data_IF_383306642638
#
_entry.id   IF_383306642638
#
_cell.length_a   1.000
_cell.length_b   1.000
_cell.length_c   1.000
_cell.angle_alpha   90.00
_cell.angle_beta   90.00
_cell.angle_gamma   90.00
#
_symmetry.space_group_name_H-M   'P 1'
#
loop_
_entity.id
_entity.type
_entity.pdbx_description
1 polymer ?
#
# COMPACT_ATOMS: atom_id res chain seq x y z
N UNK A 1 7.41 2.26 -9.84
CA UNK A 1 5.82 2.69 -9.84
C UNK A 1 5.33 3.05 -8.38
N UNK A 2 4.44 3.71 -7.98
CA UNK A 2 3.64 4.08 -7.06
C UNK A 2 1.89 3.61 -6.61
N UNK A 3 1.51 3.11 -5.82
CA UNK A 3 0.26 2.88 -5.24
C UNK A 3 -0.15 4.50 -4.69
N UNK A 4 -1.67 5.09 -5.53
CA UNK A 4 -2.23 6.40 -5.14
C UNK A 4 -3.69 5.55 -4.65
N UNK A 5 -3.44 6.58 -3.31
CA UNK A 5 -4.79 6.23 -2.53
C UNK A 5 -5.53 7.23 -3.09
N UNK A 6 -7.19 7.28 -3.50
CA UNK A 6 -8.48 8.26 -3.56
C UNK A 6 -9.53 7.55 -2.93
N UNK A 7 -10.07 8.70 -1.91
CA UNK A 7 -11.13 8.57 -1.42
C UNK A 7 -11.89 8.86 -2.14
N UNK A 8 -12.74 7.56 -2.51
CA UNK A 8 -14.32 8.20 -3.51
C UNK A 8 -15.57 8.56 -2.24
N UNK A 9 -16.53 9.20 -3.54
CA UNK A 9 -17.67 9.39 -2.86
C UNK A 9 -18.98 9.12 -3.41
N UNK A 10 -18.94 7.92 -3.75
CA UNK A 10 -20.20 6.75 -4.64
C UNK A 10 -21.62 7.58 -4.01
N UNK A 11 -22.59 7.80 -5.00
CA UNK A 11 -23.92 8.05 -4.90
C UNK A 11 -24.41 6.53 -3.64
N UNK A 12 -25.67 6.90 -3.15
CA UNK A 12 -26.53 5.46 -2.34
C UNK A 12 -26.53 3.89 -3.71
N UNK A 13 -26.74 4.19 -5.16
CA UNK A 13 -26.83 3.60 -6.13
C UNK A 13 -25.14 3.18 -6.67
N UNK A 14 -24.31 3.73 -6.73
CA UNK A 14 -23.32 3.79 -7.03
C UNK A 14 -22.15 2.69 -6.17
N UNK A 15 -22.56 2.83 -4.81
CA UNK A 15 -21.97 2.30 -3.72
C UNK A 15 -22.67 1.14 -3.78
N UNK A 16 -24.08 0.44 -3.87
CA UNK A 16 -24.47 -0.66 -3.93
C UNK A 16 -24.17 -1.04 -4.86
N UNK A 17 -23.37 -0.82 -6.18
CA UNK A 17 -23.59 -1.92 -7.48
C UNK A 17 -21.73 -1.98 -7.52
N UNK A 18 -21.01 -0.96 -6.99
CA UNK A 18 -19.27 -1.19 -6.04
C UNK A 18 -19.56 -2.46 -5.58
N UNK A 19 -20.27 -2.20 -4.59
CA UNK A 19 -20.30 -3.35 -3.42
C UNK A 19 -20.94 -4.85 -4.13
N UNK A 20 -22.21 -5.25 -4.90
CA UNK A 20 -22.05 -5.98 -6.10
C UNK A 20 -21.00 -6.82 -6.84
N UNK A 21 -20.71 -5.46 -7.44
CA UNK A 21 -18.94 -5.93 -8.56
C UNK A 21 -18.02 -6.20 -7.33
N UNK A 22 -17.35 -5.42 -6.80
CA UNK A 22 -16.52 -6.09 -5.39
C UNK A 22 -16.84 -7.57 -5.23
N UNK A 23 -18.14 -7.94 -4.88
CA UNK A 23 -18.36 -9.63 -4.23
C UNK A 23 -18.25 -10.93 -5.36
N UNK A 24 -18.57 -10.41 -6.87
CA UNK A 24 -18.84 -11.54 -7.80
C UNK A 24 -17.43 -11.07 -7.96
N UNK A 25 -16.87 -10.35 -8.21
CA UNK A 25 -15.29 -10.27 -8.42
C UNK A 25 -14.19 -11.13 -7.80
N UNK A 26 -14.81 -10.85 -6.39
CA UNK A 26 -13.94 -12.02 -5.48
C UNK A 26 -14.73 -13.49 -5.43
N UNK A 27 -15.77 -13.52 -5.59
CA UNK A 27 -16.53 -14.71 -5.49
C UNK A 27 -16.09 -15.83 -6.87
N UNK A 28 -15.99 -14.78 -7.94
CA UNK A 28 -15.37 -15.89 -8.87
C UNK A 28 -13.96 -15.65 -9.14
N UNK A 29 -13.09 -15.56 -8.60
CA UNK A 29 -11.33 -15.17 -8.16
C UNK A 29 -11.62 -16.75 -7.03
N UNK A 30 -12.21 -16.97 -6.43
CA UNK A 30 -12.19 -17.87 -5.50
C UNK A 30 -12.37 -19.15 -6.29
N UNK A 31 -13.72 -19.21 -7.50
CA UNK A 31 -14.24 -20.08 -8.14
C UNK A 31 -13.02 -20.89 -9.53
N UNK A 32 -12.10 -19.62 -9.67
CA UNK A 32 -11.08 -19.66 -10.53
C UNK A 32 -9.76 -20.81 -9.87
N UNK A 33 -9.53 -20.02 -8.28
CA UNK A 33 -8.70 -20.59 -7.60
C UNK A 33 -9.20 -22.22 -7.60
N UNK A 34 -10.34 -22.42 -7.21
CA UNK A 34 -10.86 -23.69 -6.73
C UNK A 34 -10.89 -24.89 -7.72
N UNK A 35 -11.00 -24.50 -9.21
CA UNK A 35 -10.77 -24.59 -10.31
C UNK A 35 -9.51 -25.22 -10.52
N UNK A 36 -8.33 -24.29 -10.30
CA UNK A 36 -7.11 -24.13 -10.42
C UNK A 36 -6.42 -25.47 -9.41
N UNK A 37 -6.81 -25.53 -8.47
CA UNK A 37 -6.55 -27.25 -7.37
C UNK A 37 -6.65 -28.22 -7.58
N UNK A 38 -8.26 -28.57 -8.31
CA UNK A 38 -8.94 -29.52 -9.25
C UNK A 38 -7.83 -29.79 -10.24
N UNK A 39 -7.62 -28.84 -10.91
CA UNK A 39 -7.13 -29.05 -11.99
C UNK A 39 -5.52 -29.35 -12.46
N UNK A 40 -5.23 -29.41 -10.61
CA UNK A 40 -3.51 -28.58 -10.63
C UNK A 40 -2.49 -27.32 -11.83
N UNK A 41 -3.19 -26.86 -12.50
CA UNK A 41 -3.00 -25.81 -12.71
C UNK A 41 -4.07 -24.61 -13.01
N UNK A 42 -3.82 -23.36 -13.51
CA UNK A 42 -4.51 -22.43 -13.74
C UNK A 42 -5.66 -22.41 -15.26
N UNK A 43 -6.53 -22.60 -15.15
CA UNK A 43 -7.57 -23.13 -16.31
C UNK A 43 -7.43 -21.89 -17.33
N UNK A 44 -7.75 -22.43 -18.36
CA UNK A 44 -7.50 -21.87 -19.64
C UNK A 44 -8.88 -20.99 -19.73
N UNK A 45 -9.24 -19.78 -19.21
CA UNK A 45 -10.23 -19.43 -19.10
C UNK A 45 -10.34 -18.20 -19.60
N UNK A 46 -11.10 -17.48 -20.26
CA UNK A 46 -11.41 -15.96 -20.93
C UNK A 46 -12.83 -15.66 -20.68
N UNK A 47 -12.75 -14.17 -20.82
CA UNK A 47 -13.96 -13.49 -20.48
C UNK A 47 -15.60 -13.93 -20.66
N UNK A 48 -15.71 -14.42 -21.61
CA UNK A 48 -16.94 -15.36 -21.97
C UNK A 48 -17.24 -16.59 -21.60
N UNK A 49 -16.22 -17.17 -20.69
CA UNK A 49 -16.57 -17.95 -19.61
C UNK A 49 -17.24 -17.72 -18.34
N UNK A 50 -16.96 -16.43 -17.92
CA UNK A 50 -17.35 -16.03 -16.76
C UNK A 50 -18.85 -15.14 -17.04
N UNK A 51 -19.92 -16.26 -16.54
CA UNK A 51 -21.25 -16.11 -16.68
C UNK A 51 -21.79 -15.02 -15.93
N UNK A 52 -21.18 -14.54 -15.07
CA UNK A 52 -22.05 -13.09 -14.11
C UNK A 52 -21.99 -12.04 -14.59
N UNK A 53 -22.33 -11.12 -14.02
CA UNK A 53 -22.84 -9.50 -14.70
C UNK A 53 -21.67 -8.66 -14.31
N UNK A 54 -20.83 -9.21 -14.53
CA UNK A 54 -19.64 -8.02 -14.57
C UNK A 54 -19.21 -7.71 -16.03
N UNK A 55 -18.77 -6.27 -16.23
CA UNK A 55 -17.82 -6.00 -17.25
C UNK A 55 -17.12 -6.17 -17.66
N UNK A 56 -16.75 -6.78 -18.93
CA UNK A 56 -15.77 -7.75 -19.56
C UNK A 56 -14.35 -7.12 -18.94
N UNK A 57 -14.66 -6.00 -19.23
CA UNK A 57 -12.99 -5.38 -18.77
C UNK A 57 -12.50 -6.08 -17.11
N UNK A 58 -13.91 -6.19 -16.66
CA UNK A 58 -13.16 -6.61 -15.13
C UNK A 58 -12.99 -8.17 -15.09
N UNK A 59 -13.74 -8.51 -15.80
CA UNK A 59 -13.53 -10.21 -16.41
C UNK A 59 -12.37 -10.78 -16.82
N UNK A 60 -11.72 -9.87 -17.30
CA UNK A 60 -10.12 -10.03 -17.60
C UNK A 60 -9.40 -9.83 -16.91
N UNK A 61 -9.46 -8.21 -16.24
CA UNK A 61 -8.60 -8.30 -14.71
C UNK A 61 -8.72 -9.50 -13.51
N UNK A 62 -9.90 -9.66 -13.73
CA UNK A 62 -10.45 -10.82 -12.37
C UNK A 62 -9.58 -11.88 -12.97
N UNK A 63 -9.40 -13.05 -14.30
CA UNK A 63 -8.45 -13.96 -14.79
C UNK A 63 -7.60 -13.84 -14.28
N UNK A 64 -7.05 -12.54 -14.95
CA UNK A 64 -5.17 -11.96 -14.87
C UNK A 64 -4.87 -11.91 -13.17
N UNK A 65 -5.51 -11.52 -12.37
CA UNK A 65 -5.38 -11.03 -10.73
C UNK A 65 -5.62 -12.90 -10.27
N UNK A 66 -6.33 -13.65 -10.30
CA UNK A 66 -6.34 -14.77 -10.56
C UNK A 66 -5.29 -15.90 -10.46
N UNK A 67 -4.99 -15.82 -11.45
CA UNK A 67 -3.63 -16.57 -12.66
C UNK A 67 -2.21 -15.83 -12.02
N UNK A 68 -2.15 -14.66 -11.32
CA UNK A 68 -0.84 -13.82 -11.07
C UNK A 68 -0.74 -14.19 -9.58
N UNK A 69 -1.93 -14.31 -8.77
CA UNK A 69 -2.19 -14.84 -7.26
C UNK A 69 -1.53 -16.58 -7.01
N UNK A 70 -2.10 -17.19 -8.52
CA UNK A 70 -2.17 -18.75 -8.37
C UNK A 70 -0.62 -18.87 -8.56
N UNK A 71 -0.04 -18.41 -9.37
CA UNK A 71 1.92 -18.25 -9.82
C UNK A 71 2.31 -17.99 -8.42
N UNK A 72 1.54 -17.14 -7.68
CA UNK A 72 2.94 -16.09 -6.70
C UNK A 72 2.55 -17.23 -5.44
N UNK A 73 1.85 -17.75 -4.95
CA UNK A 73 0.99 -18.48 -3.35
C UNK A 73 0.45 -20.14 -3.80
N UNK A 74 0.64 -20.63 -4.85
CA UNK A 74 -0.19 -21.28 -5.25
C UNK A 74 -1.67 -21.48 -4.95
N UNK A 75 -1.94 -22.33 -3.48
CA UNK A 75 -3.27 -22.27 -2.93
C UNK A 75 -3.43 -20.84 -2.26
N UNK A 76 -4.83 -20.42 -2.48
CA UNK A 76 -5.32 -19.11 -1.43
C UNK A 76 -6.77 -18.95 -1.96
N UNK A 77 -7.41 -18.49 -0.99
CA UNK A 77 -8.67 -18.08 -0.49
C UNK A 77 -8.54 -16.50 -0.81
N UNK A 78 -9.36 -15.75 -1.61
CA UNK A 78 -9.25 -14.28 -1.90
C UNK A 78 -11.15 -13.92 -0.38
N UNK A 79 -10.41 -13.03 0.44
CA UNK A 79 -11.31 -12.58 1.53
C UNK A 79 -11.63 -11.00 1.32
N UNK A 80 -10.49 -10.36 0.74
CA UNK A 80 -11.03 -8.66 0.93
C UNK A 80 -12.12 -8.54 -0.78
N UNK A 81 -13.23 -7.97 -0.34
CA UNK A 81 -13.90 -7.49 -1.56
C UNK A 81 -12.70 -6.37 -2.43
N UNK A 82 -12.30 -6.28 -3.44
CA UNK A 82 -12.05 -5.68 -4.30
C UNK A 82 -12.19 -5.82 -5.77
N UNK A 83 -11.87 -4.62 -6.55
CA UNK A 83 -12.07 -4.70 -8.06
C UNK A 83 -11.45 -3.91 -9.18
N UNK A 84 -10.68 -4.15 -9.72
CA UNK A 84 -9.67 -4.19 -11.02
C UNK A 84 -10.34 -3.49 -11.95
N UNK A 85 -10.19 -2.46 -12.71
CA UNK A 85 -9.93 -2.16 -13.98
C UNK A 85 -8.19 -1.71 -14.79
N UNK A 86 -8.10 -2.02 -15.92
CA UNK A 86 -7.16 -1.48 -16.58
C UNK A 86 -6.72 -0.02 -16.91
N UNK A 87 -5.69 0.42 -17.10
CA UNK A 87 -5.55 1.59 -17.26
C UNK A 87 -6.12 2.07 -18.06
N UNK A 88 -6.52 1.50 -19.52
CA UNK A 88 -7.28 1.63 -20.71
C UNK A 88 -8.46 2.27 -20.40
N UNK A 89 -9.45 1.57 -19.32
CA UNK A 89 -10.69 1.43 -18.85
C UNK A 89 -11.08 2.54 -17.54
N UNK A 90 -10.09 3.27 -17.38
CA UNK A 90 -10.87 4.27 -16.27
C UNK A 90 -10.01 5.60 -16.88
N UNK A 91 -10.66 6.68 -16.46
CA UNK A 91 -10.59 8.09 -16.56
C UNK A 91 -10.03 8.58 -15.33
N UNK A 92 -9.39 10.13 -15.36
CA UNK A 92 -9.79 10.89 -14.12
C UNK A 92 -9.96 12.27 -14.77
N UNK A 93 -10.45 12.84 -13.49
CA UNK A 93 -10.77 14.27 -13.40
C UNK A 93 -10.49 14.79 -12.28
N UNK A 94 -10.53 16.30 -12.09
CA UNK A 94 -10.09 17.04 -11.04
C UNK A 94 -10.96 16.59 -9.70
N UNK A 95 -11.75 15.74 -9.75
CA UNK A 95 -13.00 15.24 -8.22
C UNK A 95 -13.56 14.40 -9.17
N UNK A 96 -13.44 13.33 -9.74
CA UNK A 96 -14.18 11.94 -10.31
C UNK A 96 -12.97 11.04 -11.16
N UNK A 97 -13.23 10.28 -10.26
CA UNK A 97 -12.56 8.87 -11.61
C UNK A 97 -13.98 8.09 -12.52
N UNK A 98 -13.86 7.87 -13.39
CA UNK A 98 -14.89 7.45 -14.52
C UNK A 98 -14.17 6.12 -14.70
N UNK A 99 -15.23 5.16 -14.82
CA UNK A 99 -14.99 3.81 -14.57
C UNK A 99 -16.36 3.12 -15.45
N UNK A 100 -15.99 1.68 -16.25
CA UNK A 100 -17.43 0.75 -16.51
C UNK A 100 -17.88 -0.20 -15.45
N UNK A 101 -19.11 0.44 -15.34
CA UNK A 101 -20.24 -0.07 -14.01
C UNK A 101 -21.38 -0.70 -15.01
N UNK A 102 -22.09 -1.59 -14.19
CA UNK A 102 -23.36 -1.75 -15.12
C UNK A 102 -24.42 -0.98 -14.78
N UNK A 103 -24.83 -0.84 -15.57
CA UNK A 103 -26.56 0.40 -15.24
C UNK A 103 -27.22 -0.12 -16.18
N UNK A 104 -28.68 -0.64 -15.80
CA UNK A 104 -29.50 -1.17 -16.22
C UNK A 104 -29.66 -2.55 -17.68
N UNK A 105 -28.64 -3.64 -16.64
CA UNK A 105 -27.65 -4.24 -17.57
C UNK A 105 -26.90 -4.06 -18.74
N UNK A 106 -26.26 -2.87 -18.86
CA UNK A 106 -25.65 -2.35 -19.77
C UNK A 106 -24.01 -2.00 -19.08
N UNK A 107 -23.38 -2.25 -19.84
CA UNK A 107 -21.82 -1.56 -19.45
C UNK A 107 -21.85 -0.23 -19.93
N UNK A 108 -22.05 0.78 -18.87
CA UNK A 108 -21.47 2.62 -19.22
C UNK A 108 -20.47 2.72 -18.15
N UNK A 109 -19.28 3.95 -18.81
CA UNK A 109 -18.23 4.59 -17.81
C UNK A 109 -19.03 5.80 -17.41
N UNK A 110 -19.15 5.33 -16.21
CA UNK A 110 -19.61 6.64 -15.07
C UNK A 110 -18.94 6.87 -14.07
N UNK A 111 -18.36 8.35 -14.44
CA UNK A 111 -18.26 9.23 -13.23
C UNK A 111 -18.60 9.15 -11.72
N UNK A 112 -17.29 8.68 -10.82
CA UNK A 112 -18.00 8.79 -9.53
C UNK A 112 -17.13 10.30 -8.60
N UNK A 113 -17.98 10.54 -7.68
CA UNK A 113 -16.67 11.56 -7.09
C UNK A 113 -16.06 11.12 -6.47
N UNK A 114 -14.49 12.00 -6.48
CA UNK A 114 -13.25 11.08 -5.77
C UNK A 114 -12.72 12.70 -5.06
N UNK A 115 -12.18 12.49 -4.06
CA UNK A 115 -11.51 13.45 -3.52
C UNK A 115 -10.32 13.66 -3.94
N UNK A 116 -9.07 14.42 -4.66
CA UNK A 116 -8.23 14.02 -5.55
C UNK A 116 -7.78 16.04 -4.98
N UNK A 117 -6.40 16.47 -4.53
CA UNK A 117 -5.99 17.28 -4.18
C UNK A 117 -5.08 17.67 -5.38
N UNK A 118 -5.19 18.91 -5.79
CA UNK A 118 -5.12 19.55 -6.80
C UNK A 118 -3.64 19.63 -7.43
N UNK A 119 -2.78 19.52 -6.35
CA UNK A 119 -1.24 19.49 -6.88
C UNK A 119 -1.03 18.10 -6.89
N UNK A 120 -2.05 16.79 -6.34
CA UNK A 120 -1.86 15.67 -6.90
C UNK A 120 -2.11 15.16 -8.35
N UNK A 121 -3.36 16.38 -8.49
CA UNK A 121 -4.23 16.09 -10.04
C UNK A 121 -3.16 16.46 -11.02
N UNK A 122 -2.28 17.43 -11.24
CA UNK A 122 -1.57 17.94 -11.08
C UNK A 122 -0.21 16.85 -11.64
N UNK A 123 0.21 16.21 -10.79
CA UNK A 123 1.12 15.23 -10.60
C UNK A 123 0.83 13.68 -11.59
N UNK A 124 -0.64 13.89 -11.28
CA UNK A 124 -1.04 12.54 -12.19
C UNK A 124 -1.35 12.83 -13.85
N UNK A 125 -1.42 13.91 -14.42
CA UNK A 125 -1.58 14.21 -15.65
C UNK A 125 -0.76 14.34 -16.52
N UNK A 126 0.66 14.45 -15.61
CA UNK A 126 2.41 13.66 -16.55
C UNK A 126 2.85 12.53 -16.07
N UNK A 127 1.76 11.78 -15.55
CA UNK A 127 2.33 10.40 -15.45
C UNK A 127 1.63 9.67 -15.65
N UNK A 128 2.19 7.97 -15.96
CA UNK A 128 2.04 6.87 -16.66
C UNK A 128 1.32 6.09 -15.93
N UNK A 129 -0.04 6.24 -15.73
CA UNK A 129 -1.40 5.63 -15.04
C UNK A 129 -1.09 3.67 -15.55
N UNK A 130 -1.59 3.16 -14.26
CA UNK A 130 -1.52 2.15 -13.96
C UNK A 130 -3.05 1.07 -13.79
N UNK A 131 -2.86 -0.35 -13.49
CA UNK A 131 -4.60 -0.48 -13.13
C UNK A 131 -5.04 0.51 -12.02
N UNK A 132 -6.47 0.66 -11.50
CA UNK A 132 -7.39 1.04 -11.14
C UNK A 132 -7.61 -0.25 -10.38
N UNK A 133 -7.91 -0.25 -9.23
CA UNK A 133 -8.13 -0.92 -7.97
C UNK A 133 -8.83 -0.33 -6.67
N UNK A 134 -9.97 -0.88 -6.57
CA UNK A 134 -11.18 -0.11 -5.54
C UNK A 134 -11.67 -1.59 -4.69
N UNK A 135 -11.47 -0.65 -3.40
CA UNK A 135 -11.97 -1.80 -2.54
C UNK A 135 -12.36 -0.99 -0.99
N UNK A 136 -13.77 -1.18 -0.39
CA UNK A 136 -14.42 -0.60 0.56
C UNK A 136 -13.47 -0.80 1.67
N UNK A 137 -13.17 0.23 2.78
CA UNK A 137 -12.25 0.28 3.50
C UNK A 137 -13.15 0.94 5.06
N UNK A 138 -13.64 -0.10 5.97
CA UNK A 138 -14.40 0.66 6.31
C UNK A 138 -16.12 1.50 6.15
N UNK A 139 -16.18 2.29 6.38
CA UNK A 139 -17.17 3.10 5.56
C UNK A 139 -16.55 3.94 4.24
N UNK A 140 -15.68 3.99 3.94
CA UNK A 140 -14.86 4.50 2.71
C UNK A 140 -14.57 3.38 1.49
N UNK A 141 -14.66 3.90 0.45
CA UNK A 141 -14.39 3.55 -0.70
C UNK A 141 -13.20 4.27 -1.24
N UNK A 142 -12.22 3.16 -1.42
CA UNK A 142 -10.60 3.81 -1.65
C UNK A 142 -10.32 3.25 -3.46
N UNK A 143 -10.01 4.11 -4.07
CA UNK A 143 -9.70 3.78 -5.27
C UNK A 143 -7.81 3.39 -5.09
N UNK A 144 -7.17 3.11 -5.61
CA UNK A 144 -5.78 2.60 -5.39
C UNK A 144 -5.10 3.00 -7.36
N UNK A 145 -4.86 3.66 -7.61
CA UNK A 145 -4.09 3.49 -9.12
C UNK A 145 -2.93 3.30 -9.05
N UNK A 146 -2.07 2.39 -9.84
CA UNK A 146 -0.66 2.51 -9.75
C UNK A 146 -0.30 3.38 -11.21
N UNK A 147 0.90 3.93 -10.63
CA UNK A 147 0.88 5.31 -10.62
C UNK A 147 2.64 5.54 -11.22
N UNK A 148 3.24 5.07 -12.57
CA UNK A 148 4.78 5.36 -12.71
C UNK A 148 4.95 6.94 -13.09
N UNK A 149 5.92 7.91 -12.35
CA UNK A 149 6.40 9.10 -12.43
C UNK A 149 7.23 8.89 -13.05
N UNK A 150 7.56 9.91 -14.07
CA UNK A 150 9.17 10.23 -14.69
C UNK A 150 9.89 10.14 -13.44
N UNK A 151 11.15 9.36 -13.72
CA UNK A 151 12.25 9.76 -12.66
C UNK A 151 13.05 11.31 -12.86
N UNK A 152 13.36 12.18 -12.00
CA UNK A 152 14.06 13.42 -12.31
C UNK A 152 15.31 12.86 -12.01
N UNK A 153 16.70 13.25 -12.45
CA UNK A 153 17.89 12.78 -12.50
C UNK A 153 18.42 13.75 -11.80
N UNK A 154 18.69 13.38 -10.54
CA UNK A 154 19.21 14.72 -9.69
C UNK A 154 20.68 14.20 -9.93
N UNK A 155 22.03 15.21 -10.02
CA UNK A 155 23.08 15.42 -10.94
C UNK A 155 24.07 15.82 -9.21
N UNK A 156 23.78 15.42 -7.89
CA UNK A 156 24.07 15.14 -6.46
C UNK A 156 25.03 13.88 -6.79
N UNK A 157 26.48 14.95 -6.04
CA UNK A 157 27.41 13.82 -5.90
C UNK A 157 27.49 13.56 -4.51
N UNK A 158 26.94 13.79 -3.70
CA UNK A 158 27.10 13.11 -2.03
C UNK A 158 26.42 12.06 -2.12
N UNK A 159 27.00 11.24 -0.45
CA UNK A 159 26.25 10.20 -0.23
C UNK A 159 26.00 10.19 0.97
N UNK A 160 24.13 10.20 1.61
CA UNK A 160 23.51 10.07 2.74
C UNK A 160 23.63 8.25 3.44
N UNK A 161 24.91 8.38 3.86
CA UNK A 161 24.39 7.15 4.88
C UNK A 161 23.42 7.00 5.98
N UNK A 162 22.37 6.12 6.18
CA UNK A 162 21.81 6.16 7.05
C UNK A 162 21.56 4.63 8.08
N UNK A 163 21.29 5.03 8.99
CA UNK A 163 21.68 3.67 9.93
C UNK A 163 20.33 3.59 10.75
N UNK A 164 19.55 2.40 10.91
CA UNK A 164 18.41 2.43 11.47
C UNK A 164 18.27 1.40 12.97
N UNK A 165 18.10 2.23 13.74
CA UNK A 165 17.74 1.86 15.02
C UNK A 165 16.89 1.93 15.86
N UNK A 166 16.54 0.94 17.05
CA UNK A 166 15.49 1.14 17.94
C UNK A 166 15.45 2.54 18.82
N UNK A 167 16.54 2.90 19.32
CA UNK A 167 16.10 4.05 20.14
C UNK A 167 16.14 5.43 19.24
N UNK A 168 17.15 5.46 18.64
CA UNK A 168 16.54 6.45 16.97
C UNK A 168 16.27 5.43 15.79
N UNK A 169 15.37 6.21 15.24
CA UNK A 169 14.51 5.04 14.34
C UNK A 169 15.31 5.47 13.07
N UNK A 170 16.22 6.46 13.02
CA UNK A 170 17.11 6.61 11.55
C UNK A 170 18.55 7.56 11.70
N UNK A 171 19.69 7.41 11.67
CA UNK A 171 20.61 8.41 12.01
C UNK A 171 21.30 8.53 10.61
N UNK A 172 21.48 9.50 9.93
CA UNK A 172 22.10 10.03 8.51
C UNK A 172 23.19 10.77 8.78
N UNK A 173 24.04 10.61 7.85
CA UNK A 173 25.63 10.79 8.01
C UNK A 173 26.03 11.12 6.04
N UNK A 174 26.30 12.12 5.52
CA UNK A 174 26.87 12.91 4.64
C UNK A 174 28.31 12.46 4.75
N UNK A 175 28.54 11.93 3.41
CA UNK A 175 29.94 11.55 3.46
C UNK A 175 31.18 12.71 3.18
N UNK A 176 31.06 13.40 2.57
CA UNK A 176 32.01 14.86 1.98
C UNK A 176 32.15 15.34 3.66
N UNK A 177 30.72 15.77 3.94
CA UNK A 177 30.83 16.78 5.30
C UNK A 177 30.64 16.39 6.87
N UNK A 178 30.58 15.04 6.97
CA UNK A 178 30.26 14.12 8.30
C UNK A 178 29.06 14.79 8.95
N UNK A 179 28.28 15.52 8.04
CA UNK A 179 26.92 16.56 8.69
C UNK A 179 26.54 15.12 9.18
N UNK A 180 25.96 14.82 10.36
CA UNK A 180 25.15 14.11 11.01
C UNK A 180 23.72 14.66 11.66
N UNK A 181 22.29 13.91 11.14
CA UNK A 181 21.03 14.50 11.67
C UNK A 181 20.39 12.93 12.11
N UNK A 182 19.99 13.07 13.16
CA UNK A 182 19.32 12.39 14.01
C UNK A 182 17.81 11.90 13.65
N UNK A 183 16.83 11.46 13.04
CA UNK A 183 15.28 11.22 12.90
C UNK A 183 14.60 10.28 13.63
N UNK A 184 13.68 11.05 14.17
CA UNK A 184 12.86 10.38 14.94
C UNK A 184 13.42 9.81 16.64
N UNK A 185 12.14 9.41 17.03
CA UNK A 185 12.23 9.03 18.62
C UNK A 185 11.78 7.68 18.79
N UNK A 186 12.85 6.88 19.34
CA UNK A 186 11.96 5.55 19.66
C UNK A 186 11.57 5.37 20.74
N UNK A 187 11.86 6.33 21.81
CA UNK A 187 11.02 6.01 22.94
C UNK A 187 9.68 5.83 22.52
N UNK A 188 9.21 7.28 22.04
CA UNK A 188 7.63 7.36 21.62
C UNK A 188 7.06 6.06 21.13
N UNK A 189 8.06 5.64 19.96
CA UNK A 189 7.35 4.49 19.49
C UNK A 189 6.90 3.29 20.11
N UNK A 190 8.24 3.36 21.38
CA UNK A 190 7.60 2.17 22.26
C UNK A 190 6.05 2.48 23.37
N UNK A 191 6.72 3.56 23.61
CA UNK A 191 5.37 4.33 24.62
C UNK A 191 3.79 4.12 23.90
N UNK A 192 3.49 4.21 22.67
CA UNK A 192 2.79 3.97 21.62
C UNK A 192 2.33 3.10 21.54
N UNK A 193 2.75 1.34 21.35
CA UNK A 193 3.19 0.44 21.24
C UNK A 193 3.18 -0.27 22.56
N UNK A 194 3.26 -0.15 23.75
CA UNK A 194 3.11 -0.78 25.14
C UNK A 194 1.36 -0.27 25.20
N UNK A 195 1.05 1.18 25.09
CA UNK A 195 0.04 1.93 25.37
C UNK A 195 -1.27 0.96 25.24
N UNK A 196 -1.01 0.71 22.99
CA UNK A 196 -2.17 0.09 23.07
C UNK A 196 -2.24 -1.64 23.04
N UNK A 197 -0.90 -2.09 23.52
CA UNK A 197 -1.04 -3.31 23.94
C UNK A 197 -1.93 -3.77 25.18
N UNK A 198 -1.23 -2.78 26.09
CA UNK A 198 -2.12 -3.01 27.98
C UNK A 198 -3.62 -2.41 27.35
N UNK A 199 -4.23 -1.73 26.42
CA UNK A 199 -5.28 -1.49 26.23
C UNK A 199 -6.11 -2.73 25.52
N UNK A 200 -5.43 -3.29 24.50
CA UNK A 200 -5.78 -4.68 24.08
C UNK A 200 -6.45 -5.44 25.12
N UNK A 201 -5.65 -5.86 26.45
CA UNK A 201 -5.34 -6.47 27.64
C UNK A 201 -6.47 -6.39 28.07
N UNK A 202 -6.34 -4.89 28.93
CA UNK A 202 -7.43 -4.55 29.56
C UNK A 202 -8.96 -5.01 28.96
N UNK A 203 -9.70 -4.54 27.64
CA UNK A 203 -10.22 -4.88 26.68
C UNK A 203 -10.47 -6.11 26.47
N UNK A 204 -9.52 -7.30 27.10
CA UNK A 204 -10.08 -8.34 26.97
C UNK A 204 -10.07 -9.46 28.05
N UNK A 205 -9.47 -8.88 29.02
CA UNK A 205 -10.14 -9.25 30.48
C UNK A 205 -11.19 -8.71 30.52
N UNK A 206 -11.96 -7.70 30.09
CA UNK A 206 -12.86 -7.22 30.30
C UNK A 206 -14.32 -8.18 29.67
N UNK A 207 -13.77 -8.73 28.79
CA UNK A 207 -14.59 -9.57 27.51
C UNK A 207 -15.19 -8.13 26.41
N UNK A 208 -14.64 -7.19 26.28
CA UNK A 208 -15.47 -5.90 25.13
C UNK A 208 -14.86 -6.22 23.99
N UNK A 209 -14.67 -7.76 23.36
CA UNK A 209 -14.32 -7.74 21.52
C UNK A 209 -14.38 -6.92 20.92
N UNK A 210 -15.82 -6.11 20.44
CA UNK A 210 -15.98 -4.70 19.85
C UNK A 210 -15.34 -3.52 20.04
N UNK A 211 -14.92 -3.25 21.05
CA UNK A 211 -13.91 -1.99 21.18
C UNK A 211 -12.59 -2.62 20.71
N UNK A 212 -12.04 -3.82 21.40
CA UNK A 212 -10.91 -4.40 20.81
C UNK A 212 -10.59 -4.48 19.03
N UNK A 213 -12.26 -4.90 18.48
CA UNK A 213 -12.40 -4.63 16.99
C UNK A 213 -12.14 -3.11 16.27
N UNK A 214 -12.80 -1.99 17.34
CA UNK A 214 -12.46 -0.63 16.60
C UNK A 214 -11.37 -0.10 17.18
N UNK A 215 -10.85 -0.24 17.77
CA UNK A 215 -9.22 0.15 18.08
C UNK A 215 -7.97 -0.44 17.22
N UNK A 216 -8.51 -1.58 16.77
CA UNK A 216 -7.26 -2.46 16.08
C UNK A 216 -6.43 -2.43 15.29
N UNK A 217 -6.55 -0.98 14.27
CA UNK A 217 -5.47 -0.65 13.10
C UNK A 217 -5.16 0.68 13.71
N UNK A 218 -5.95 1.37 15.14
CA UNK A 218 -5.26 2.72 15.47
C UNK A 218 -3.66 2.66 15.56
N UNK A 219 -3.39 1.89 16.37
CA UNK A 219 -1.71 1.83 16.37
C UNK A 219 -1.32 1.72 15.26
N UNK A 220 -1.45 0.63 14.34
CA UNK A 220 -0.42 0.93 12.60
C UNK A 220 -0.44 1.98 12.59
N UNK A 221 -1.47 2.22 12.58
CA UNK A 221 -2.11 3.39 11.31
C UNK A 221 -0.90 5.20 11.79
N UNK A 222 -1.03 4.76 13.20
CA UNK A 222 -0.63 6.18 13.95
C UNK A 222 1.49 5.50 13.57
N UNK A 223 1.63 4.46 13.88
CA UNK A 223 2.86 3.86 13.20
C UNK A 223 3.76 4.04 11.46
N UNK A 224 2.37 4.06 11.00
CA UNK A 224 2.86 4.13 9.88
C UNK A 224 2.51 5.53 9.16
N UNK A 225 1.80 6.92 10.22
CA UNK A 225 2.14 8.02 9.79
C UNK A 225 3.55 8.77 10.52
N UNK A 226 4.18 8.16 11.56
CA UNK A 226 5.15 8.60 11.95
C UNK A 226 6.57 8.06 11.17
N UNK A 227 6.41 6.92 10.04
CA UNK A 227 7.30 6.25 9.58
C UNK A 227 7.19 7.07 7.49
N UNK A 228 6.16 7.58 7.68
CA UNK A 228 6.08 8.53 6.49
C UNK A 228 6.53 10.04 6.60
N UNK A 229 6.40 10.48 7.66
CA UNK A 229 6.91 11.67 8.11
C UNK A 229 8.50 11.53 7.81
N UNK A 230 8.56 10.87 8.70
CA UNK A 230 9.94 10.05 8.99
C UNK A 230 10.98 10.13 7.60
N UNK A 231 10.73 9.68 7.25
CA UNK A 231 10.78 8.80 5.43
C UNK A 231 11.12 10.35 4.74
N UNK A 232 10.00 11.03 5.20
CA UNK A 232 9.81 12.63 4.05
C UNK A 232 11.07 13.37 4.69
N UNK A 233 11.48 13.30 5.94
CA UNK A 233 12.18 14.72 6.50
C UNK A 233 14.02 13.71 6.23
N UNK A 234 13.71 12.16 6.15
CA UNK A 234 15.33 12.00 5.41
C UNK A 234 15.35 12.17 4.28
N UNK A 235 14.76 11.50 3.29
CA UNK A 235 14.67 12.79 1.63
C UNK A 235 14.80 13.80 1.60
N UNK A 236 14.25 14.79 2.94
CA UNK A 236 14.27 16.08 1.85
C UNK A 236 15.66 16.45 2.54
N UNK A 237 16.36 15.88 3.54
CA UNK A 237 17.50 15.96 4.67
C UNK A 237 18.73 15.79 3.24
N UNK A 238 18.73 14.76 2.29
CA UNK A 238 19.03 13.92 1.28
C UNK A 238 19.11 15.50 0.26
N UNK A 239 18.31 15.94 -0.39
CA UNK A 239 18.45 16.63 -1.19
C UNK A 239 18.97 18.39 -0.98
N UNK A 240 18.40 18.66 0.61
CA UNK A 240 19.40 20.13 0.98
C UNK A 240 20.26 19.82 1.20
N UNK A 241 20.80 19.25 1.23
CA UNK A 241 22.49 18.54 1.19
C UNK A 241 23.11 18.06 -0.22
N UNK A 242 22.52 17.52 -1.58
CA UNK A 242 22.67 17.73 -2.67
C UNK A 242 23.24 15.98 -2.78
N UNK A 243 22.44 15.10 -2.32
CA UNK A 243 22.95 13.57 -1.77
C UNK A 243 22.40 13.35 -3.24
N UNK A 244 22.95 12.47 -4.29
CA UNK A 244 22.44 11.66 -5.40
C UNK A 244 22.06 10.50 -5.38
N UNK A 245 22.68 10.19 -3.80
CA UNK A 245 22.84 8.21 -3.08
C UNK A 245 22.40 8.43 -2.17
N UNK A 246 21.46 7.68 -1.60
CA UNK A 246 21.08 6.83 0.01
C UNK A 246 21.25 5.79 -0.08
N UNK A 247 22.23 5.32 1.32
CA UNK A 247 22.66 3.81 0.99
C UNK A 247 22.05 3.25 2.89
N UNK A 248 21.61 2.32 2.54
CA UNK A 248 20.59 1.80 3.62
C UNK A 248 21.38 0.61 3.74
N UNK A 249 21.27 0.39 5.83
CA UNK A 249 21.34 -0.11 6.15
C UNK A 249 20.88 -1.96 6.24
N UNK A 250 21.13 -3.03 5.46
CA UNK A 250 20.15 -4.18 5.12
C UNK A 250 20.07 -4.85 6.71
N UNK A 251 18.89 -5.18 7.04
CA UNK A 251 18.22 -5.42 7.86
C UNK A 251 17.51 -6.70 7.74
N UNK A 252 17.60 -7.21 6.97
CA UNK A 252 16.99 -8.90 6.51
C UNK A 252 17.51 -9.62 7.29
N UNK A 253 16.84 -10.59 7.75
CA UNK A 253 17.02 -11.57 8.52
C UNK A 253 17.54 -11.42 10.12
N UNK A 254 17.51 -10.04 10.62
CA UNK A 254 17.92 -9.36 11.82
C UNK A 254 16.88 -10.28 13.09
N UNK A 255 15.68 -10.41 12.23
CA UNK A 255 14.97 -11.28 13.73
C UNK A 255 15.27 -12.95 13.76
N UNK A 256 16.17 -13.14 12.86
CA UNK A 256 16.01 -14.68 12.88
C UNK A 256 17.55 -14.43 13.68
N UNK A 257 18.78 -13.94 13.21
CA UNK A 257 19.64 -14.10 13.30
C UNK A 257 20.32 -13.79 14.75
N UNK A 258 19.34 -12.47 15.01
CA UNK A 258 19.77 -12.07 16.57
C UNK A 258 19.09 -12.93 17.82
N UNK A 259 20.04 -12.83 18.82
CA UNK A 259 20.05 -14.13 20.16
C UNK A 259 19.60 -13.07 21.36
N UNK A 260 19.40 -11.71 20.96
CA UNK A 260 18.03 -10.99 21.93
C UNK A 260 16.92 -11.92 22.98
N UNK A 261 16.89 -11.77 23.67
CA UNK A 261 16.20 -12.40 24.93
C UNK A 261 15.23 -11.66 25.35
N UNK A 262 14.11 -11.75 25.88
CA UNK A 262 13.13 -11.30 26.42
C UNK A 262 12.61 -10.02 26.14
N UNK A 263 12.50 -9.17 26.74
CA UNK A 263 12.03 -7.72 26.02
C UNK A 263 12.76 -6.98 25.06
N UNK A 264 13.85 -7.45 24.52
CA UNK A 264 14.95 -7.13 23.70
C UNK A 264 14.19 -7.49 22.64
N UNK A 265 14.18 -8.44 22.70
CA UNK A 265 13.10 -10.08 21.12
C UNK A 265 12.04 -9.16 21.01
N UNK A 266 11.09 -8.92 22.14
CA UNK A 266 9.76 -8.44 22.09
C UNK A 266 10.14 -6.78 20.86
N UNK A 267 11.12 -6.02 21.35
CA UNK A 267 11.53 -4.45 20.23
C UNK A 267 11.84 -5.00 19.50
N UNK A 268 12.66 -6.11 19.29
CA UNK A 268 13.24 -6.59 17.78
C UNK A 268 12.20 -6.46 16.79
N UNK A 269 11.38 -7.56 17.34
CA UNK A 269 10.15 -7.82 16.80
C UNK A 269 9.05 -7.22 16.16
N UNK A 270 8.67 -5.81 16.82
CA UNK A 270 7.90 -4.80 17.19
C UNK A 270 8.47 -3.82 16.32
N UNK A 271 10.23 -3.81 16.14
CA UNK A 271 10.45 -2.40 15.05
C UNK A 271 10.10 -2.57 13.61
N UNK A 272 9.70 -1.64 12.95
CA UNK A 272 8.84 -0.91 11.71
C UNK A 272 10.12 -0.73 10.64
N UNK A 273 11.58 -1.20 10.51
CA UNK A 273 12.14 -1.01 10.02
C UNK A 273 12.03 -1.22 8.43
N UNK A 274 11.72 -2.41 7.83
CA UNK A 274 11.47 -2.63 7.05
C UNK A 274 10.60 -1.56 6.52
N UNK A 275 9.25 -1.26 7.35
CA UNK A 275 8.28 0.00 6.57
C UNK A 275 8.77 1.06 6.25
N UNK A 276 10.09 1.49 7.29
CA UNK A 276 10.80 3.06 7.11
C UNK A 276 11.53 2.57 5.72
N UNK A 277 12.68 2.03 5.18
CA UNK A 277 13.56 1.62 4.48
C UNK A 277 12.28 1.90 3.09
N UNK A 278 11.51 1.10 3.34
CA UNK A 278 10.38 0.90 1.74
C UNK A 278 9.90 1.80 1.54
N UNK A 279 9.18 2.90 2.65
CA UNK A 279 9.20 4.47 2.27
C UNK A 279 9.94 5.43 2.09
N UNK A 280 11.01 5.43 2.77
CA UNK A 280 12.41 6.03 2.01
C UNK A 280 12.47 5.46 0.73
N UNK A 281 12.95 3.99 0.13
CA UNK A 281 13.03 3.54 -1.34
C UNK A 281 11.76 4.26 -2.21
N UNK A 282 10.67 4.11 -2.02
CA UNK A 282 9.80 4.56 -2.52
C UNK A 282 9.53 6.14 -3.04
N UNK A 283 9.92 7.27 -2.03
CA UNK A 283 9.84 8.26 -2.25
C UNK A 283 10.91 8.85 -2.89
N UNK A 284 12.07 8.30 -2.74
CA UNK A 284 13.60 8.38 -3.47
C UNK A 284 13.29 8.05 -5.23
N UNK A 285 12.59 7.08 -5.58
CA UNK A 285 12.63 6.81 -6.64
C UNK A 285 12.73 7.54 -8.05
N UNK A 286 12.03 9.01 -7.75
CA UNK A 286 11.76 10.11 -8.68
C UNK A 286 12.98 11.21 -8.34
N UNK A 287 13.77 11.05 -7.78
CA UNK A 287 14.70 11.73 -7.11
C UNK A 287 15.76 11.39 -6.94
N UNK A 288 16.82 9.94 -6.04
CA UNK A 288 17.84 9.88 -6.02
C UNK A 288 17.61 8.44 -6.21
N UNK A 289 19.07 7.49 -6.64
CA UNK A 289 19.36 6.41 -6.28
C UNK A 289 19.34 5.99 -4.48
N UNK A 290 18.43 4.66 -4.73
CA UNK A 290 19.07 4.08 -3.22
C UNK A 290 19.59 2.71 -3.12
N UNK A 291 20.46 2.82 -2.72
CA UNK A 291 21.02 1.35 -2.77
C UNK A 291 21.34 0.53 -0.84
N UNK A 292 20.78 0.00 -1.13
CA UNK A 292 20.19 -0.96 -0.10
C UNK A 292 21.73 -2.11 0.31
N UNK A 293 22.44 -1.92 1.59
CA UNK A 293 23.46 -3.35 1.67
C UNK A 293 23.50 -3.79 2.74
#
# INVERSE_FOLDING_TARGET
MKAIKIKLKPTKEQAVELTRLSMEYINQANLLMKRAIEEESFPKVTSKDISVNLPSVVKNELIRYAKTKHKQFGKCVFKKRTVSWNNQNFSLSANAISFPMIVDGKTKKLPVRAIIPTELFTKLDSAKLGALRIAKKGHHWIASIAVDFPASETDGTEILGIDLGILCPAVGVISATGKTKFFGNGRQNKFIRRKYKQLRRELGEKKKLDAIKRISDKESRIMQDINHKLSRQIVNFAIENDCGTIHLENLSGIRQTSKARGKHKANLHNWTFFELSSFIEYKLAPLVECVTR
#
